data_IF_359337573433
#
_entry.id   IF_359337573433
#
_cell.length_a   1.000
_cell.length_b   1.000
_cell.length_c   1.000
_cell.angle_alpha   90.00
_cell.angle_beta   90.00
_cell.angle_gamma   90.00
#
_symmetry.space_group_name_H-M   'P 1'
#
loop_
_entity.id
_entity.type
_entity.pdbx_description
1 polymer ?
#
# COMPACT_ATOMS: atom_id res chain seq x y z
N UNK A 1 -52.60 -93.00 -26.16
CA UNK A 1 -53.18 -92.13 -25.78
C UNK A 1 -52.42 -90.89 -25.38
N UNK A 2 -53.31 -89.68 -25.88
CA UNK A 2 -53.36 -88.45 -25.71
C UNK A 2 -52.44 -87.48 -25.16
N UNK A 3 -51.35 -86.59 -25.85
CA UNK A 3 -51.41 -85.64 -26.13
C UNK A 3 -51.38 -84.51 -24.69
N UNK A 4 -50.91 -83.27 -23.86
CA UNK A 4 -50.63 -82.25 -24.14
C UNK A 4 -49.74 -81.44 -23.05
N UNK A 5 -48.21 -80.79 -23.26
CA UNK A 5 -48.12 -79.66 -22.97
C UNK A 5 -48.60 -78.87 -21.72
N UNK A 6 -47.88 -77.87 -21.23
CA UNK A 6 -46.95 -77.50 -20.94
C UNK A 6 -46.73 -76.84 -19.33
N UNK A 7 -45.36 -76.09 -18.88
CA UNK A 7 -44.89 -75.22 -18.25
C UNK A 7 -46.04 -73.87 -17.97
N UNK A 8 -46.01 -73.19 -17.02
CA UNK A 8 -46.01 -71.82 -16.61
C UNK A 8 -45.34 -71.56 -15.52
N UNK A 9 -44.42 -70.07 -16.27
CA UNK A 9 -43.52 -69.47 -15.76
C UNK A 9 -44.50 -67.54 -15.60
N UNK A 10 -44.13 -67.79 -14.11
CA UNK A 10 -44.97 -66.60 -13.75
C UNK A 10 -43.68 -65.64 -13.87
N UNK A 11 -44.00 -64.06 -14.51
CA UNK A 11 -43.29 -62.85 -14.09
C UNK A 11 -43.54 -61.80 -13.57
N UNK A 12 -42.82 -60.67 -13.18
CA UNK A 12 -43.14 -59.38 -12.70
C UNK A 12 -42.68 -59.34 -10.75
N UNK A 13 -41.86 -58.19 -9.97
CA UNK A 13 -41.83 -57.28 -10.83
C UNK A 13 -40.45 -56.17 -10.30
N UNK A 14 -39.64 -55.42 -10.88
CA UNK A 14 -38.54 -54.43 -10.45
C UNK A 14 -39.12 -52.97 -10.14
N UNK A 15 -39.72 -52.81 -9.36
CA UNK A 15 -39.58 -51.23 -8.79
C UNK A 15 -38.22 -50.24 -9.16
N UNK A 16 -38.25 -49.95 -10.32
CA UNK A 16 -37.56 -49.18 -10.71
C UNK A 16 -38.21 -47.66 -9.88
N UNK A 17 -37.17 -46.99 -8.89
CA UNK A 17 -36.99 -46.06 -8.25
C UNK A 17 -36.63 -44.33 -9.64
N UNK A 18 -37.50 -43.72 -9.50
CA UNK A 18 -37.66 -42.75 -10.21
C UNK A 18 -36.28 -41.70 -10.03
N UNK A 19 -34.87 -42.00 -11.15
CA UNK A 19 -33.61 -40.96 -10.58
C UNK A 19 -34.44 -39.62 -10.75
N UNK A 20 -34.30 -38.72 -9.93
CA UNK A 20 -34.34 -37.19 -9.71
C UNK A 20 -33.22 -36.54 -9.97
N UNK A 21 -33.50 -36.34 -11.12
CA UNK A 21 -32.63 -35.39 -12.19
C UNK A 21 -32.91 -33.88 -11.62
N UNK A 22 -32.25 -32.96 -11.08
CA UNK A 22 -32.12 -31.60 -11.50
C UNK A 22 -30.70 -31.26 -9.94
N UNK A 23 -29.50 -31.28 -10.59
CA UNK A 23 -28.78 -30.77 -10.07
C UNK A 23 -28.92 -29.28 -10.56
N UNK A 24 -29.59 -28.23 -9.92
CA UNK A 24 -29.41 -26.67 -11.11
C UNK A 24 -28.27 -26.13 -11.43
N UNK A 25 -27.27 -26.40 -12.42
CA UNK A 25 -26.20 -25.68 -12.62
C UNK A 25 -26.24 -24.69 -13.93
N UNK A 26 -26.31 -23.53 -13.45
CA UNK A 26 -26.62 -22.81 -14.61
C UNK A 26 -26.58 -23.05 -15.84
N UNK A 27 -27.26 -22.63 -17.19
CA UNK A 27 -27.00 -23.65 -18.59
C UNK A 27 -25.78 -23.09 -18.81
N UNK A 28 -24.85 -23.96 -20.02
CA UNK A 28 -23.76 -23.52 -20.01
C UNK A 28 -23.50 -22.33 -20.95
N UNK A 29 -24.42 -21.74 -21.44
CA UNK A 29 -24.90 -20.41 -21.79
C UNK A 29 -24.42 -19.05 -20.62
N UNK A 30 -25.42 -18.86 -19.59
CA UNK A 30 -24.85 -18.16 -18.51
C UNK A 30 -23.80 -18.14 -17.66
N UNK A 31 -23.47 -19.83 -17.93
CA UNK A 31 -21.90 -19.77 -17.20
C UNK A 31 -20.62 -19.61 -18.56
N UNK A 32 -20.75 -19.67 -19.59
CA UNK A 32 -20.06 -18.91 -20.07
C UNK A 32 -20.09 -17.43 -20.63
N UNK A 33 -21.03 -16.34 -20.12
CA UNK A 33 -21.43 -15.89 -20.07
C UNK A 33 -20.62 -14.97 -18.98
N UNK A 34 -20.99 -15.62 -17.69
CA UNK A 34 -19.72 -15.38 -16.25
C UNK A 34 -18.38 -15.32 -16.31
N UNK A 35 -18.05 -16.55 -16.77
CA UNK A 35 -16.79 -16.44 -17.20
C UNK A 35 -16.13 -15.29 -18.52
N UNK A 36 -16.98 -14.90 -19.58
CA UNK A 36 -16.33 -13.90 -20.30
C UNK A 36 -16.15 -12.78 -19.81
N UNK A 37 -17.41 -12.47 -18.64
CA UNK A 37 -17.60 -11.30 -17.77
C UNK A 37 -16.36 -11.20 -15.98
N UNK A 38 -16.47 -12.47 -16.36
CA UNK A 38 -15.47 -12.88 -15.00
C UNK A 38 -13.96 -12.28 -15.87
N UNK A 39 -13.32 -12.86 -17.05
CA UNK A 39 -12.65 -12.85 -18.13
C UNK A 39 -12.01 -11.06 -18.17
N UNK A 40 -12.89 -10.64 -18.58
CA UNK A 40 -13.06 -9.00 -18.91
C UNK A 40 -12.80 -8.26 -17.67
N UNK A 41 -13.52 -8.59 -16.83
CA UNK A 41 -13.35 -7.88 -15.09
C UNK A 41 -11.42 -7.89 -14.55
N UNK A 42 -11.39 -9.55 -14.97
CA UNK A 42 -9.91 -9.77 -14.25
C UNK A 42 -8.86 -9.76 -15.25
N UNK A 43 -8.80 -9.38 -16.37
CA UNK A 43 -7.88 -9.44 -16.93
C UNK A 43 -7.05 -7.77 -16.93
N UNK A 44 -6.07 -7.69 -17.33
CA UNK A 44 -5.79 -5.97 -17.66
C UNK A 44 -6.26 -6.22 -19.31
N UNK A 45 -7.42 -5.84 -19.64
CA UNK A 45 -7.72 -5.21 -21.06
C UNK A 45 -7.20 -4.55 -21.33
N UNK A 46 -7.76 -3.98 -22.87
CA UNK A 46 -7.18 -2.93 -23.78
C UNK A 46 -6.70 -1.88 -22.97
N UNK A 47 -5.68 -1.12 -23.29
CA UNK A 47 -5.05 -0.03 -22.55
C UNK A 47 -5.73 1.05 -22.84
N UNK A 48 -6.70 1.61 -23.68
CA UNK A 48 -7.30 2.70 -23.83
C UNK A 48 -8.81 2.76 -22.73
N UNK A 49 -9.55 1.36 -23.16
CA UNK A 49 -10.72 0.76 -22.67
C UNK A 49 -10.18 0.91 -21.03
N UNK A 50 -9.67 0.79 -20.30
CA UNK A 50 -8.84 0.87 -18.42
C UNK A 50 -8.68 2.52 -18.61
N UNK A 51 -7.91 3.31 -19.55
CA UNK A 51 -7.87 4.64 -19.04
C UNK A 51 -9.17 5.56 -19.00
N UNK A 52 -10.06 5.02 -19.86
CA UNK A 52 -11.03 6.16 -19.68
C UNK A 52 -11.87 5.20 -18.30
N UNK A 53 -11.69 3.89 -18.51
CA UNK A 53 -12.22 3.46 -17.13
C UNK A 53 -11.96 4.14 -16.04
N UNK A 54 -10.66 4.55 -15.61
CA UNK A 54 -10.06 5.13 -14.34
C UNK A 54 -10.57 6.59 -14.64
N UNK A 55 -10.40 7.20 -15.58
CA UNK A 55 -10.90 8.76 -15.71
C UNK A 55 -11.95 8.78 -14.99
N UNK A 56 -13.23 8.38 -15.65
CA UNK A 56 -14.63 7.86 -14.51
C UNK A 56 -14.57 7.25 -13.19
N UNK A 57 -13.77 6.78 -13.07
CA UNK A 57 -13.65 6.27 -11.98
C UNK A 57 -13.40 7.15 -10.95
N UNK A 58 -12.12 8.44 -11.22
CA UNK A 58 -11.41 9.32 -10.64
C UNK A 58 -12.49 10.47 -10.43
N UNK A 59 -13.46 10.66 -11.71
CA UNK A 59 -14.61 11.66 -11.76
C UNK A 59 -16.04 11.68 -10.80
N UNK A 60 -16.10 9.98 -10.31
CA UNK A 60 -17.24 9.79 -9.37
C UNK A 60 -16.52 10.29 -8.19
N UNK A 61 -15.16 9.90 -8.29
CA UNK A 61 -14.46 10.45 -6.84
C UNK A 61 -13.74 11.73 -6.27
N UNK A 62 -14.06 12.49 -7.12
CA UNK A 62 -14.16 13.61 -7.05
C UNK A 62 -15.48 14.33 -6.67
N UNK A 63 -16.77 13.97 -7.29
CA UNK A 63 -18.12 14.22 -6.84
C UNK A 63 -18.30 13.57 -5.32
N UNK A 64 -17.75 12.45 -5.15
CA UNK A 64 -17.91 11.89 -4.22
C UNK A 64 -17.21 12.48 -2.84
N UNK A 65 -15.90 13.19 -2.85
CA UNK A 65 -14.79 13.83 -2.13
C UNK A 65 -15.59 15.10 -1.32
N UNK A 66 -16.29 16.30 -3.09
CA UNK A 66 -16.87 17.26 -2.57
C UNK A 66 -17.96 16.97 -2.28
N UNK A 67 -18.75 15.82 -1.89
CA UNK A 67 -19.68 15.59 -1.09
C UNK A 67 -19.62 15.58 0.54
N UNK A 68 -18.29 14.26 0.38
CA UNK A 68 -17.72 14.81 1.86
C UNK A 68 -17.07 15.76 2.19
N UNK A 69 -16.77 16.78 1.98
CA UNK A 69 -16.18 18.05 2.55
C UNK A 69 -17.73 18.94 2.39
N UNK A 70 -18.50 18.82 1.70
CA UNK A 70 -19.82 19.75 2.37
C UNK A 70 -20.73 19.60 3.71
N UNK A 71 -20.53 17.71 3.18
CA UNK A 71 -21.78 17.19 4.38
C UNK A 71 -20.83 16.97 5.39
N UNK A 72 -19.18 16.39 5.48
CA UNK A 72 -18.91 15.96 6.85
C UNK A 72 -17.86 17.24 7.48
N UNK A 73 -18.18 17.71 9.05
CA UNK A 73 -17.67 19.10 9.45
C UNK A 73 -15.93 17.78 9.35
N UNK A 74 -15.04 19.16 9.16
CA UNK A 74 -13.90 19.01 9.26
C UNK A 74 -13.63 18.55 11.15
N UNK A 75 -12.51 17.58 10.90
CA UNK A 75 -12.12 17.20 12.77
C UNK A 75 -10.27 17.70 12.70
N UNK A 76 -10.91 18.54 13.53
CA UNK A 76 -9.29 19.17 13.96
C UNK A 76 -8.61 18.16 15.24
N UNK A 77 -7.10 17.83 14.07
CA UNK A 77 -6.22 16.93 14.95
C UNK A 77 -4.79 17.82 14.94
N UNK A 78 -4.41 17.81 13.98
CA UNK A 78 -3.03 18.21 13.65
C UNK A 78 -2.87 19.93 12.84
N UNK A 79 -4.19 19.84 12.10
CA UNK A 79 -3.38 20.92 11.22
C UNK A 79 -3.39 22.31 11.50
N UNK A 80 -3.74 22.61 12.60
CA UNK A 80 -3.61 23.55 13.37
C UNK A 80 -1.79 23.89 14.07
N UNK A 81 -2.32 22.74 14.41
CA UNK A 81 -0.33 22.78 15.28
C UNK A 81 0.32 22.98 13.26
N UNK A 82 0.44 22.27 12.47
CA UNK A 82 1.38 22.54 11.50
C UNK A 82 1.18 23.98 11.07
N UNK A 83 0.00 24.99 11.29
CA UNK A 83 0.02 26.23 10.85
C UNK A 83 0.97 26.94 12.11
N UNK A 84 0.83 26.56 13.35
CA UNK A 84 1.24 26.89 14.42
C UNK A 84 3.09 26.90 14.31
N UNK A 85 3.67 25.53 13.69
CA UNK A 85 4.94 25.48 13.67
C UNK A 85 5.65 26.14 12.41
N UNK A 86 4.69 26.36 11.37
CA UNK A 86 5.28 26.96 10.33
C UNK A 86 5.31 28.88 10.46
N UNK A 87 4.61 28.74 11.55
CA UNK A 87 4.39 30.54 12.18
C UNK A 87 5.91 30.96 12.70
N UNK A 88 5.87 29.48 13.72
CA UNK A 88 7.34 30.15 14.25
C UNK A 88 8.41 30.14 13.32
N UNK A 89 8.45 29.55 12.57
CA UNK A 89 9.74 29.49 11.13
C UNK A 89 9.37 30.92 10.41
N UNK A 90 8.13 30.79 9.92
CA UNK A 90 8.09 32.81 9.30
C UNK A 90 8.44 33.28 10.13
N UNK A 91 8.44 33.70 11.44
CA UNK A 91 8.46 34.59 12.74
C UNK A 91 10.24 34.71 12.75
N UNK A 92 11.39 33.54 11.80
CA UNK A 92 12.31 34.01 12.18
C UNK A 92 12.98 32.69 13.05
N UNK A 93 12.05 31.80 13.60
CA UNK A 93 12.73 30.68 14.63
C UNK A 93 13.57 29.68 13.25
N UNK A 94 14.78 29.26 13.75
CA UNK A 94 15.66 28.22 13.10
C UNK A 94 16.26 27.05 13.96
N UNK A 95 15.65 26.87 15.11
CA UNK A 95 16.00 25.91 16.13
C UNK A 95 14.72 25.09 16.31
N UNK A 96 14.82 23.55 15.85
CA UNK A 96 13.83 22.73 15.85
C UNK A 96 13.24 22.52 16.89
N UNK A 97 14.32 23.03 18.57
CA UNK A 97 13.88 22.72 19.51
C UNK A 97 12.91 23.24 20.26
N UNK A 98 12.46 24.40 19.11
CA UNK A 98 11.48 25.99 19.66
C UNK A 98 10.39 26.03 18.44
N UNK A 99 10.62 24.94 17.75
CA UNK A 99 9.20 25.16 17.07
C UNK A 99 8.04 24.24 16.94
N UNK A 100 7.15 24.19 18.01
CA UNK A 100 5.98 23.56 18.43
C UNK A 100 4.39 24.19 18.38
N UNK A 101 3.59 23.79 18.75
CA UNK A 101 2.27 24.13 18.47
C UNK A 101 1.75 23.48 19.60
N UNK A 102 0.08 23.30 19.50
CA UNK A 102 -0.68 22.88 20.48
C UNK A 102 -0.55 21.30 20.58
N UNK A 103 0.06 20.79 19.71
CA UNK A 103 -0.23 19.23 20.10
C UNK A 103 1.36 18.82 20.33
N UNK A 104 2.55 19.94 20.15
CA UNK A 104 3.95 19.64 20.36
C UNK A 104 4.51 20.00 19.56
N UNK A 105 6.31 19.53 19.66
CA UNK A 105 7.30 19.78 18.76
C UNK A 105 7.40 19.52 17.45
N UNK A 106 7.93 19.83 16.55
CA UNK A 106 7.42 19.83 15.05
C UNK A 106 8.15 18.29 14.89
N UNK A 107 8.15 17.62 14.51
CA UNK A 107 8.18 16.20 13.90
C UNK A 107 9.31 16.12 13.26
N UNK A 108 9.18 16.72 11.89
CA UNK A 108 8.93 16.20 10.45
C UNK A 108 10.25 17.04 9.65
N UNK A 109 10.82 16.36 8.96
CA UNK A 109 11.84 17.38 8.12
C UNK A 109 11.30 18.46 7.77
N UNK A 110 12.12 19.44 6.76
CA UNK A 110 11.70 20.73 6.84
C UNK A 110 11.14 20.58 5.68
N UNK A 111 11.07 19.59 4.54
CA UNK A 111 10.14 19.50 3.77
C UNK A 111 8.68 19.67 4.09
N UNK A 112 8.83 19.63 5.41
CA UNK A 112 6.88 19.76 5.99
C UNK A 112 7.04 20.98 6.03
N UNK A 113 8.18 21.88 6.93
CA UNK A 113 7.93 23.25 7.10
C UNK A 113 7.66 24.05 5.50
N UNK A 114 8.36 23.78 4.91
CA UNK A 114 8.32 24.78 3.50
C UNK A 114 6.60 24.17 2.66
N UNK A 115 6.29 22.97 2.85
CA UNK A 115 4.80 22.54 2.28
C UNK A 115 3.49 23.35 3.05
N UNK A 116 3.81 23.59 4.30
CA UNK A 116 3.16 24.05 5.23
C UNK A 116 3.12 25.68 5.34
N UNK A 117 4.58 26.03 4.83
CA UNK A 117 5.01 27.64 4.95
C UNK A 117 3.65 28.01 3.80
N UNK A 118 3.74 27.10 2.14
CA UNK A 118 3.03 27.04 1.87
C UNK A 118 1.03 27.65 2.10
N UNK A 119 1.10 26.27 2.62
CA UNK A 119 -0.22 26.19 3.08
C UNK A 119 -0.94 27.06 4.17
N UNK A 120 0.00 27.61 5.12
CA UNK A 120 -0.35 28.85 6.28
C UNK A 120 -0.46 30.32 5.07
N UNK A 121 0.17 30.21 3.42
CA UNK A 121 -0.22 31.47 3.05
C UNK A 121 -1.15 31.20 2.04
N UNK A 122 -1.87 30.06 2.00
CA UNK A 122 -2.85 29.94 0.50
C UNK A 122 -4.57 29.73 1.81
N UNK A 123 -4.21 29.19 3.10
CA UNK A 123 -5.58 29.21 3.54
C UNK A 123 -5.50 30.34 4.83
N UNK A 124 -4.41 31.16 4.96
CA UNK A 124 -4.96 32.66 5.61
C UNK A 124 -4.41 32.05 6.92
N UNK A 125 -3.47 31.28 7.50
CA UNK A 125 -2.42 31.04 8.76
C UNK A 125 -3.88 29.67 9.15
N UNK A 126 -4.61 28.95 8.07
CA UNK A 126 -5.25 27.79 8.35
C UNK A 126 -6.49 28.60 8.80
N UNK A 127 -7.13 29.83 8.92
CA UNK A 127 -8.54 29.95 8.97
C UNK A 127 -9.31 29.47 7.82
N UNK A 128 -9.19 29.56 6.37
CA UNK A 128 -9.87 28.87 5.55
C UNK A 128 -9.16 27.18 5.04
N UNK A 129 -10.27 26.65 6.51
CA UNK A 129 -10.42 25.55 6.40
C UNK A 129 -11.04 24.62 4.71
N UNK A 130 -11.55 25.14 4.24
CA UNK A 130 -12.42 24.50 3.13
C UNK A 130 -11.13 24.88 2.02
N UNK A 131 -10.76 25.79 1.59
CA UNK A 131 -9.62 25.82 1.10
C UNK A 131 -8.64 24.71 1.23
N UNK A 132 -8.17 24.79 2.56
CA UNK A 132 -7.06 23.15 2.63
C UNK A 132 -7.64 22.28 2.60
N UNK A 133 -8.76 21.79 2.48
CA UNK A 133 -10.14 20.37 2.24
C UNK A 133 -10.07 20.50 0.48
N UNK A 134 -9.42 21.69 -0.35
CA UNK A 134 -10.23 21.67 -1.46
C UNK A 134 -8.58 21.38 -2.02
N UNK A 135 -7.18 21.89 -1.32
CA UNK A 135 -6.35 21.51 -1.66
C UNK A 135 -5.55 19.93 -1.26
N UNK A 136 -6.39 19.65 -0.45
CA UNK A 136 -6.23 18.17 -0.03
C UNK A 136 -6.73 17.20 -0.95
N UNK A 137 -7.94 17.36 -1.76
CA UNK A 137 -8.82 17.03 -2.72
C UNK A 137 -7.69 16.73 -3.35
N UNK A 138 -7.37 17.75 -4.06
CA UNK A 138 -6.41 17.87 -5.28
C UNK A 138 -5.48 16.68 -5.03
N UNK A 139 -4.46 16.73 -4.22
CA UNK A 139 -3.63 16.20 -3.52
C UNK A 139 -4.15 14.34 -3.83
N UNK A 140 -5.51 14.22 -3.39
CA UNK A 140 -6.17 12.99 -3.04
C UNK A 140 -6.28 12.12 -4.48
N UNK A 141 -6.69 13.38 -5.30
CA UNK A 141 -7.04 12.38 -6.79
C UNK A 141 -5.63 12.22 -7.63
N UNK A 142 -4.75 13.73 -7.46
CA UNK A 142 -3.27 12.99 -8.03
C UNK A 142 -2.43 12.14 -7.44
N UNK A 143 -2.68 11.82 -6.26
CA UNK A 143 -2.30 10.61 -5.66
C UNK A 143 -2.79 9.22 -6.08
N UNK A 144 -4.00 9.18 -6.48
CA UNK A 144 -4.97 7.98 -6.85
C UNK A 144 -4.43 7.62 -8.04
N UNK A 145 -4.78 9.06 -9.13
CA UNK A 145 -4.06 8.63 -10.63
C UNK A 145 -2.71 8.39 -10.65
N UNK A 146 -2.11 8.73 -10.07
CA UNK A 146 -0.48 7.94 -10.05
C UNK A 146 -0.54 6.71 -9.76
N UNK A 147 -0.92 6.24 -8.67
CA UNK A 147 -1.19 5.13 -8.28
C UNK A 147 -2.19 4.04 -9.36
N UNK A 148 -3.55 4.41 -9.73
CA UNK A 148 -3.95 3.64 -10.47
C UNK A 148 -3.17 3.50 -12.05
N UNK A 149 -2.54 4.86 -12.69
CA UNK A 149 -1.21 4.25 -13.44
C UNK A 149 -0.32 3.43 -13.68
N UNK A 150 0.36 3.59 -11.74
CA UNK A 150 1.55 2.62 -12.00
C UNK A 150 0.84 1.12 -11.78
N UNK A 151 -0.44 0.89 -11.50
CA UNK A 151 -0.73 -0.62 -11.83
C UNK A 151 -1.40 -0.52 -13.03
N UNK A 152 -1.72 -0.03 -13.91
CA UNK A 152 -1.86 -0.28 -15.23
C UNK A 152 -0.96 -0.46 -15.85
N UNK A 153 0.23 0.14 -15.68
CA UNK A 153 1.72 0.11 -16.57
C UNK A 153 2.30 -1.43 -16.00
N UNK A 154 2.01 -1.93 -14.60
CA UNK A 154 2.49 -3.58 -13.98
C UNK A 154 1.64 -4.14 -14.88
N UNK A 155 0.43 -4.04 -15.94
CA UNK A 155 -0.17 -4.88 -16.27
C UNK A 155 -0.56 -6.28 -15.03
N UNK A 156 -0.95 -6.28 -13.88
CA UNK A 156 -1.07 -6.89 -12.90
C UNK A 156 -2.19 -6.17 -12.02
N UNK A 157 -2.87 -5.30 -11.71
CA UNK A 157 -3.77 -4.96 -11.13
C UNK A 157 -5.16 -5.16 -11.98
N UNK A 158 -6.15 -5.82 -11.84
CA UNK A 158 -7.51 -5.80 -12.60
C UNK A 158 -8.31 -4.57 -12.53
N UNK A 159 -9.11 -4.29 -13.46
CA UNK A 159 -9.89 -2.77 -13.04
C UNK A 159 -10.92 -3.29 -11.70
N UNK A 160 -11.48 -4.65 -11.62
CA UNK A 160 -11.47 -5.00 -9.92
C UNK A 160 -10.92 -4.18 -8.92
N UNK A 161 -9.90 -4.45 -9.08
CA UNK A 161 -8.75 -4.29 -8.16
C UNK A 161 -8.67 -2.90 -7.92
N UNK A 162 -8.74 -2.00 -8.86
CA UNK A 162 -8.67 -0.29 -8.43
C UNK A 162 -10.43 0.03 -8.13
N UNK A 163 -10.90 -0.39 -8.86
CA UNK A 163 -12.53 -0.18 -7.77
C UNK A 163 -12.93 -0.86 -6.92
N UNK A 164 -12.08 -1.75 -6.12
CA UNK A 164 -12.33 -1.97 -4.71
C UNK A 164 -12.06 -1.35 -3.54
N UNK A 165 -10.19 -1.24 -3.91
CA UNK A 165 -9.51 -0.09 -3.44
C UNK A 165 -10.38 1.25 -3.60
N UNK A 166 -10.94 1.98 -4.43
CA UNK A 166 -11.30 2.99 -4.43
C UNK A 166 -13.17 2.94 -3.30
N UNK A 167 -13.52 1.83 -3.54
CA UNK A 167 -14.61 1.67 -2.53
C UNK A 167 -14.38 1.38 -1.38
N UNK A 168 -13.26 1.01 -0.84
CA UNK A 168 -12.39 0.93 0.96
C UNK A 168 -12.41 1.72 1.04
N UNK A 169 -11.98 3.14 0.32
CA UNK A 169 -10.94 4.30 0.67
C UNK A 169 -11.64 5.45 1.79
N UNK A 170 -12.88 4.61 2.67
CA UNK A 170 -13.22 5.31 3.27
C UNK A 170 -12.26 6.29 4.11
N UNK A 171 -11.57 5.35 5.08
CA UNK A 171 -10.44 6.08 6.14
C UNK A 171 -9.74 6.95 5.71
N UNK A 172 -9.12 6.60 3.92
CA UNK A 172 -8.06 7.64 3.11
C UNK A 172 -8.89 9.12 2.49
N UNK A 173 -10.16 8.84 2.59
CA UNK A 173 -10.83 10.02 2.04
C UNK A 173 -10.61 11.25 3.43
N UNK A 174 -10.83 10.23 4.88
CA UNK A 174 -10.78 11.28 5.97
C UNK A 174 -9.62 11.41 6.30
N UNK A 175 -8.85 10.71 5.99
CA UNK A 175 -7.24 11.38 6.43
C UNK A 175 -6.35 12.80 5.49
N UNK A 176 -7.37 12.70 4.12
CA UNK A 176 -6.80 13.48 3.30
C UNK A 176 -7.90 14.76 3.29
N UNK A 177 -9.31 14.78 3.30
CA UNK A 177 -9.74 15.87 3.07
C UNK A 177 -10.21 16.77 4.45
N UNK A 178 -10.90 15.74 5.13
CA UNK A 178 -11.31 15.69 6.86
C UNK A 178 -9.81 16.35 8.05
N UNK A 179 -9.56 15.96 7.80
CA UNK A 179 -8.11 15.81 8.72
C UNK A 179 -6.15 16.67 8.26
N UNK A 180 -6.74 16.88 6.71
CA UNK A 180 -5.39 17.67 6.16
C UNK A 180 -4.00 16.87 6.64
N UNK A 181 -3.68 15.37 6.84
CA UNK A 181 -2.21 14.99 7.53
C UNK A 181 -1.46 15.40 6.38
N UNK A 182 -0.19 15.43 7.06
CA UNK A 182 1.16 15.85 6.64
C UNK A 182 1.51 14.15 5.74
N UNK A 183 0.87 13.06 5.84
CA UNK A 183 0.96 11.45 5.63
C UNK A 183 0.54 11.88 4.14
N UNK A 184 -0.37 12.36 3.73
CA UNK A 184 -0.53 12.69 2.24
C UNK A 184 0.09 13.05 1.34
N UNK A 185 0.92 14.17 1.24
CA UNK A 185 1.93 14.73 0.66
C UNK A 185 3.08 14.20 0.52
N UNK A 186 3.59 13.50 1.90
CA UNK A 186 4.91 12.55 2.12
C UNK A 186 4.33 10.95 0.85
N UNK A 187 3.14 10.70 0.68
CA UNK A 187 2.49 9.47 0.18
C UNK A 187 2.69 9.74 -1.49
N UNK A 188 2.00 10.93 -1.85
CA UNK A 188 1.70 11.28 -3.24
C UNK A 188 3.28 11.75 -3.56
N UNK A 189 4.21 12.38 -2.78
CA UNK A 189 5.71 12.05 -3.65
C UNK A 189 6.27 10.86 -3.33
N UNK A 190 6.33 9.99 -2.35
CA UNK A 190 6.48 8.50 -2.72
C UNK A 190 5.63 7.90 -3.55
N UNK A 191 4.81 8.23 -4.19
CA UNK A 191 4.00 7.38 -5.17
C UNK A 191 4.45 7.70 -6.49
N UNK A 192 4.68 9.50 -7.04
CA UNK A 192 5.37 9.46 -7.74
C UNK A 192 6.72 8.49 -8.04
N UNK A 193 7.57 8.29 -7.10
CA UNK A 193 9.16 7.94 -7.04
C UNK A 193 8.44 6.63 -7.74
N UNK A 194 8.12 5.70 -7.38
CA UNK A 194 7.59 4.30 -7.26
C UNK A 194 7.28 4.22 -8.70
N UNK A 195 6.36 5.47 -9.43
CA UNK A 195 5.79 5.16 -10.50
C UNK A 195 6.68 5.08 -11.99
N UNK A 196 7.64 6.26 -11.32
CA UNK A 196 8.70 6.70 -12.56
C UNK A 196 9.78 5.46 -12.11
N UNK A 197 10.32 4.62 -11.17
CA UNK A 197 10.66 3.70 -11.37
C UNK A 197 9.90 2.61 -11.84
N UNK A 198 8.66 2.42 -12.17
CA UNK A 198 8.30 1.44 -12.88
C UNK A 198 8.42 1.71 -13.87
N UNK A 199 7.47 3.05 -15.13
CA UNK A 199 7.56 2.39 -16.07
C UNK A 199 9.20 3.13 -16.27
N UNK A 200 10.20 3.10 -15.77
CA UNK A 200 11.52 2.81 -16.13
C UNK A 200 11.90 3.53 -17.58
N UNK A 201 12.91 2.92 -18.31
CA UNK A 201 13.85 3.13 -19.50
C UNK A 201 14.91 3.81 -19.67
N UNK A 202 14.80 4.70 -19.03
CA UNK A 202 15.98 6.18 -19.39
C UNK A 202 16.33 6.39 -18.05
N UNK A 203 17.84 6.77 -17.18
CA UNK A 203 17.66 7.07 -16.78
C UNK A 203 17.49 8.53 -15.86
N UNK A 204 17.36 9.50 -16.31
CA UNK A 204 17.10 10.35 -16.05
C UNK A 204 15.45 10.60 -15.54
N UNK A 205 14.99 9.54 -15.77
CA UNK A 205 13.54 8.94 -14.65
C UNK A 205 14.18 8.01 -13.51
N UNK A 206 15.06 7.97 -13.24
CA UNK A 206 15.51 6.92 -11.94
C UNK A 206 16.09 8.19 -11.06
N UNK A 207 16.73 9.10 -11.73
CA UNK A 207 17.01 10.19 -11.30
C UNK A 207 15.97 11.28 -10.23
N UNK A 208 14.99 11.40 -11.52
CA UNK A 208 13.50 11.82 -10.93
C UNK A 208 13.44 11.20 -9.99
N UNK A 209 13.05 10.06 -10.05
CA UNK A 209 12.55 9.04 -8.69
C UNK A 209 13.20 9.17 -7.69
N UNK A 210 14.40 9.54 -7.37
CA UNK A 210 14.79 9.75 -6.14
C UNK A 210 15.05 11.12 -5.51
N UNK A 211 14.71 12.29 -7.05
CA UNK A 211 14.39 13.31 -6.72
C UNK A 211 12.61 13.35 -5.55
N UNK A 212 11.73 12.98 -5.96
CA UNK A 212 10.71 12.73 -5.21
C UNK A 212 10.13 12.00 -4.07
N UNK A 213 11.59 10.86 -4.27
CA UNK A 213 11.97 10.18 -3.16
C UNK A 213 12.05 10.81 -1.90
N UNK A 214 13.24 11.93 -1.91
CA UNK A 214 13.67 12.27 -1.43
C UNK A 214 12.60 13.96 -0.48
N UNK A 215 11.66 14.26 -1.44
CA UNK A 215 11.03 15.23 -1.51
C UNK A 215 9.77 14.55 -0.25
N UNK A 216 9.67 13.39 -0.80
CA UNK A 216 8.59 12.54 0.62
C UNK A 216 9.15 12.28 1.56
N UNK A 217 10.45 11.76 1.76
CA UNK A 217 11.15 11.70 2.72
C UNK A 217 11.30 13.26 3.77
N UNK A 218 11.64 14.46 2.75
CA UNK A 218 11.69 15.38 3.39
C UNK A 218 10.22 15.89 4.57
N UNK A 219 9.13 15.31 3.87
CA UNK A 219 7.85 16.03 4.18
C UNK A 219 7.46 14.78 5.78
N UNK A 220 8.10 13.44 5.80
CA UNK A 220 7.87 12.29 6.32
C UNK A 220 8.83 10.93 6.49
N UNK A 221 9.23 10.78 7.70
CA UNK A 221 10.58 10.06 7.09
C UNK A 221 9.69 8.75 7.26
N UNK A 222 8.61 8.05 7.44
CA UNK A 222 7.76 6.70 7.19
C UNK A 222 8.43 6.32 5.68
N UNK A 223 8.26 7.49 4.63
CA UNK A 223 9.03 6.64 3.20
C UNK A 223 10.78 6.34 3.23
N UNK A 224 11.35 6.30 4.44
CA UNK A 224 12.19 5.36 4.74
C UNK A 224 12.18 4.26 4.53
N UNK A 225 10.86 3.46 4.77
CA UNK A 225 10.77 2.33 5.01
C UNK A 225 10.59 1.34 3.38
N UNK A 226 10.92 1.88 2.49
CA UNK A 226 11.11 2.04 0.97
C UNK A 226 12.49 1.62 0.62
N UNK A 227 13.38 2.21 1.44
CA UNK A 227 14.88 2.34 0.76
C UNK A 227 16.20 1.18 0.60
N UNK A 228 15.71 0.25 1.47
CA UNK A 228 16.27 -1.06 1.06
C UNK A 228 15.87 -1.12 -0.02
N UNK A 229 14.66 -1.73 -0.38
CA UNK A 229 14.26 -2.26 -1.73
C UNK A 229 14.58 -0.90 -2.91
N UNK A 230 14.66 0.27 -2.51
CA UNK A 230 14.47 1.00 -4.17
C UNK A 230 16.46 0.62 -4.23
N UNK A 231 17.27 0.90 -3.13
CA UNK A 231 18.38 0.71 -2.73
C UNK A 231 18.80 -0.40 -4.08
N UNK A 232 18.50 -1.42 -3.49
CA UNK A 232 18.45 -2.89 -4.37
C UNK A 232 18.29 -2.72 -5.43
N UNK A 233 16.83 -2.12 -6.50
CA UNK A 233 16.10 -2.66 -7.17
C UNK A 233 17.35 -1.35 -8.76
N UNK A 234 17.42 -0.60 -7.59
CA UNK A 234 18.69 0.77 -8.25
C UNK A 234 19.99 -0.33 -8.62
N UNK A 235 20.53 -0.57 -8.01
CA UNK A 235 21.78 -1.45 -7.96
C UNK A 235 21.84 -2.53 -8.89
N UNK A 236 20.51 -3.78 -8.41
CA UNK A 236 20.67 -4.47 -9.67
C UNK A 236 19.85 -4.48 -11.70
N UNK A 237 19.37 -2.96 -11.71
CA UNK A 237 18.70 -2.68 -12.88
C UNK A 237 19.84 -1.77 -13.21
N UNK A 238 20.63 -0.76 -12.66
CA UNK A 238 21.26 -0.08 -13.45
C UNK A 238 22.48 0.06 -12.80
N UNK A 239 23.30 -0.69 -11.59
CA UNK A 239 24.87 -0.48 -11.17
C UNK A 239 24.90 0.20 -10.25
N UNK A 240 26.44 0.11 -9.52
CA UNK A 240 26.56 1.06 -8.32
C UNK A 240 26.70 2.62 -8.61
N UNK A 241 27.16 2.82 -9.96
CA UNK A 241 27.11 4.46 -10.49
C UNK A 241 26.07 5.07 -9.73
N UNK A 242 25.05 4.47 -11.00
CA UNK A 242 23.58 4.99 -11.25
C UNK A 242 23.18 5.17 -9.15
N UNK A 243 23.53 3.95 -8.47
CA UNK A 243 23.01 3.88 -7.12
C UNK A 243 23.77 5.29 -6.30
N UNK A 244 24.90 5.60 -6.45
CA UNK A 244 25.60 6.66 -6.01
C UNK A 244 24.98 7.83 -6.70
N UNK A 245 24.62 8.16 -7.56
CA UNK A 245 24.20 9.16 -8.72
C UNK A 245 22.88 9.64 -7.79
N UNK A 246 21.97 8.51 -7.95
CA UNK A 246 20.85 8.47 -6.69
C UNK A 246 20.61 8.92 -5.78
N UNK A 247 21.63 8.61 -4.91
CA UNK A 247 21.71 8.85 -3.34
C UNK A 247 21.98 10.10 -3.10
N UNK A 248 23.27 10.60 -4.04
CA UNK A 248 23.92 12.34 -4.28
C UNK A 248 22.52 12.99 -4.01
N UNK A 249 21.66 12.81 -5.50
CA UNK A 249 20.82 13.76 -5.45
C UNK A 249 19.50 13.45 -4.50
N UNK A 250 19.45 12.74 -4.01
CA UNK A 250 18.13 12.15 -2.31
C UNK A 250 19.40 13.29 -1.82
N UNK A 251 20.43 13.02 -1.13
CA UNK A 251 21.22 14.01 -0.33
C UNK A 251 20.81 15.36 -0.46
N UNK A 252 21.12 15.77 -1.98
CA UNK A 252 21.23 17.21 -2.24
C UNK A 252 19.64 17.87 -2.03
N UNK A 253 18.93 16.90 -2.43
CA UNK A 253 17.43 17.63 -1.77
C UNK A 253 17.64 17.69 -0.06
N UNK A 254 17.50 16.66 0.52
CA UNK A 254 17.91 17.27 1.98
C UNK A 254 18.34 18.09 2.64
N UNK A 255 19.68 18.61 1.84
CA UNK A 255 20.65 19.58 1.92
C UNK A 255 20.28 20.70 1.21
N UNK A 256 18.88 20.91 0.58
CA UNK A 256 18.07 21.59 0.09
C UNK A 256 17.02 22.26 1.33
N UNK A 257 16.65 21.53 1.33
CA UNK A 257 15.45 21.58 2.35
C UNK A 257 15.65 22.49 3.72
N UNK A 258 16.49 21.53 4.45
CA UNK A 258 17.28 21.26 5.41
C UNK A 258 18.21 23.30 5.68
N UNK A 259 18.79 23.45 4.90
CA UNK A 259 19.57 24.54 4.59
C UNK A 259 19.61 25.41 5.92
N UNK A 260 18.76 25.94 6.26
CA UNK A 260 18.21 26.85 6.75
C UNK A 260 18.64 26.47 8.62
N UNK A 261 18.37 25.49 8.39
CA UNK A 261 18.42 24.51 10.00
C UNK A 261 20.11 24.19 10.21
N UNK A 262 20.35 23.48 8.54
CA UNK A 262 21.46 22.81 8.74
C UNK A 262 22.52 24.19 9.15
N UNK A 263 22.84 25.04 8.64
CA UNK A 263 23.70 26.25 8.50
C UNK A 263 23.69 26.94 10.39
N UNK A 264 22.48 26.88 10.61
CA UNK A 264 22.67 27.51 12.39
C UNK A 264 22.45 26.73 13.69
N UNK A 265 21.49 25.36 13.69
CA UNK A 265 21.24 24.41 14.39
C UNK A 265 21.35 23.11 14.19
N UNK A 266 22.38 22.15 13.33
CA UNK A 266 22.38 21.65 12.73
C UNK A 266 22.22 19.97 13.94
N UNK A 267 22.72 20.29 14.94
CA UNK A 267 22.26 18.84 16.06
C UNK A 267 20.50 18.80 15.99
N UNK A 268 20.04 20.06 16.78
CA UNK A 268 18.88 20.68 16.99
C UNK A 268 17.81 20.16 15.78
N UNK A 269 18.79 19.93 14.83
CA UNK A 269 17.73 19.94 13.03
C UNK A 269 17.21 18.79 13.43
N UNK A 270 18.81 17.45 13.29
CA UNK A 270 18.80 15.97 12.82
C UNK A 270 17.99 14.78 14.01
N UNK A 271 18.24 15.70 15.20
CA UNK A 271 17.63 14.75 16.17
C UNK A 271 16.16 15.33 16.21
N UNK A 272 15.49 16.26 16.23
CA UNK A 272 14.34 16.31 16.07
C UNK A 272 13.44 16.26 14.92
N UNK A 273 13.97 16.36 13.73
CA UNK A 273 13.31 16.06 12.35
C UNK A 273 13.56 14.81 12.09
N UNK A 274 14.40 13.60 12.80
CA UNK A 274 14.44 12.19 12.53
C UNK A 274 14.38 11.98 13.67
N UNK A 275 13.59 12.03 14.86
CA UNK A 275 13.34 11.39 16.11
C UNK A 275 13.38 9.75 15.84
N UNK A 276 13.85 9.27 15.95
CA UNK A 276 13.82 7.63 16.26
C UNK A 276 13.20 7.25 17.52
N UNK A 277 13.75 8.11 18.35
CA UNK A 277 13.63 7.84 19.88
C UNK A 277 12.13 8.29 20.21
N UNK A 278 11.09 8.78 19.90
CA UNK A 278 10.11 9.14 20.06
C UNK A 278 8.39 7.91 19.98
N UNK A 279 8.18 7.88 21.34
CA UNK A 279 7.43 7.11 22.26
C UNK A 279 5.88 7.67 21.81
N UNK A 280 5.46 7.07 20.87
CA UNK A 280 4.12 7.32 20.76
C UNK A 280 3.42 6.98 21.80
N UNK A 281 1.70 7.43 22.35
CA UNK A 281 0.59 7.27 23.10
C UNK A 281 -0.03 5.94 22.84
N UNK A 282 0.24 4.64 23.63
CA UNK A 282 -0.55 3.73 23.49
C UNK A 282 -2.08 3.64 23.32
N UNK A 283 -2.55 4.63 24.05
CA UNK A 283 -3.82 4.89 23.42
C UNK A 283 -4.78 4.79 21.93
N UNK A 284 -3.24 5.34 21.04
CA UNK A 284 -3.68 6.05 19.89
C UNK A 284 -3.23 4.71 19.14
N UNK A 285 -2.22 3.62 19.37
CA UNK A 285 -2.15 2.91 18.24
C UNK A 285 -3.11 1.58 18.20
N UNK A 286 -2.91 1.72 17.01
CA UNK A 286 -3.87 0.20 15.95
C UNK A 286 -3.00 -1.23 16.15
N UNK A 287 -1.81 -1.09 16.04
CA UNK A 287 -1.39 -2.22 16.38
C UNK A 287 -0.53 -2.54 17.39
N UNK A 288 -0.71 -3.96 17.80
CA UNK A 288 -0.12 -4.06 19.59
C UNK A 288 -0.83 -3.94 20.20
N UNK A 289 -1.48 -3.04 19.72
CA UNK A 289 -3.34 -3.11 21.15
C UNK A 289 -3.34 -3.85 22.00
N UNK A 290 -3.49 -5.41 21.51
CA UNK A 290 -3.66 -6.42 22.12
C UNK A 290 -2.59 -6.79 23.05
N UNK A 291 -1.53 -6.34 23.39
CA UNK A 291 -0.40 -6.48 23.86
C UNK A 291 -0.19 -5.73 25.36
N UNK A 292 0.07 -5.61 26.78
CA UNK A 292 -0.15 -4.60 27.73
C UNK A 292 0.34 -3.52 27.85
N UNK A 293 0.20 -2.09 27.95
CA UNK A 293 1.02 -1.33 27.95
C UNK A 293 1.96 -0.95 28.37
N UNK A 294 2.60 -1.85 29.63
CA UNK A 294 3.60 -2.15 30.01
C UNK A 294 4.74 -2.92 29.17
N UNK A 295 4.29 -3.83 28.41
CA UNK A 295 5.07 -4.66 27.73
C UNK A 295 5.33 -3.67 26.57
N UNK A 296 4.52 -2.94 26.21
CA UNK A 296 4.55 -2.33 24.61
C UNK A 296 5.84 -1.02 24.87
N UNK A 297 5.65 -0.35 26.12
CA UNK A 297 6.70 0.64 26.12
C UNK A 297 8.04 0.20 26.71
N UNK A 298 8.52 -1.37 26.78
CA UNK A 298 9.46 -1.90 27.10
C UNK A 298 10.13 -1.74 25.85
N UNK A 299 11.74 -1.45 26.54
CA UNK A 299 12.54 -0.96 25.42
C UNK A 299 13.02 -2.37 24.73
N UNK A 300 13.06 -3.63 25.58
CA UNK A 300 12.81 -5.07 24.88
C UNK A 300 12.30 -5.39 23.81
N UNK A 301 10.97 -4.96 24.39
CA UNK A 301 10.28 -5.14 23.26
C UNK A 301 10.20 -4.49 21.99
N UNK A 302 10.57 -2.93 22.14
CA UNK A 302 10.71 -2.49 20.81
C UNK A 302 12.25 -3.10 20.05
N UNK A 303 12.76 -2.92 20.48
CA UNK A 303 14.37 -3.69 20.67
C UNK A 303 14.09 -5.28 19.43
N UNK A 304 12.94 -6.03 19.88
CA UNK A 304 12.70 -7.20 19.53
C UNK A 304 11.79 -7.37 18.36
N UNK A 305 11.03 -6.05 18.24
CA UNK A 305 10.47 -5.43 17.17
C UNK A 305 11.46 -5.23 15.88
N UNK A 306 12.29 -4.57 16.20
CA UNK A 306 13.17 -3.79 15.20
C UNK A 306 14.32 -5.20 14.93
N UNK A 307 14.82 -6.00 15.82
CA UNK A 307 15.37 -7.41 15.02
C UNK A 307 14.08 -8.27 14.34
N UNK A 308 13.59 -8.53 14.24
CA UNK A 308 12.43 -9.45 13.81
C UNK A 308 12.23 -8.35 12.57
N UNK A 309 12.43 -7.16 12.42
CA UNK A 309 12.17 -6.38 11.17
C UNK A 309 12.83 -6.77 10.47
N UNK A 310 13.93 -6.43 10.44
CA UNK A 310 15.82 -6.76 10.14
C UNK A 310 15.62 -8.02 9.71
N UNK A 311 15.45 -9.10 10.71
CA UNK A 311 15.40 -10.37 9.64
C UNK A 311 14.66 -10.77 8.62
N UNK A 312 13.03 -10.48 8.78
CA UNK A 312 12.44 -10.48 7.88
C UNK A 312 12.70 -10.14 6.71
N UNK A 313 13.18 -8.78 6.26
CA UNK A 313 13.77 -7.86 5.23
C UNK A 313 14.75 -8.66 4.34
N UNK A 314 16.05 -9.32 5.26
CA UNK A 314 17.02 -9.80 4.85
C UNK A 314 16.53 -10.84 4.08
N UNK A 315 15.48 -11.95 5.29
CA UNK A 315 15.05 -12.90 4.40
C UNK A 315 14.70 -12.94 2.97
N UNK A 316 13.08 -11.67 2.87
CA UNK A 316 12.89 -11.64 1.75
C UNK A 316 13.93 -11.12 0.63
N UNK A 317 14.87 -10.12 1.07
CA UNK A 317 15.73 -9.88 -0.02
C UNK A 317 16.59 -10.73 -0.13
N UNK A 318 16.94 -12.15 0.54
CA UNK A 318 18.07 -13.10 -0.32
C UNK A 318 16.92 -14.06 -0.62
N UNK A 319 15.71 -14.50 -0.03
CA UNK A 319 14.75 -15.53 -0.56
C UNK A 319 13.76 -15.35 -1.51
N UNK A 320 12.95 -14.22 -1.69
CA UNK A 320 12.10 -13.84 -1.90
C UNK A 320 11.67 -13.19 -3.11
N UNK A 321 12.90 -12.07 -2.97
CA UNK A 321 12.76 -10.66 -3.95
C UNK A 321 13.27 -11.25 -5.17
N UNK A 322 14.28 -12.14 -5.44
CA UNK A 322 14.88 -12.25 -6.80
C UNK A 322 14.87 -13.76 -7.12
N UNK A 323 14.26 -14.49 -6.44
CA UNK A 323 14.32 -15.64 -6.64
C UNK A 323 13.92 -16.24 -8.12
N UNK A 324 13.33 -14.98 -8.78
CA UNK A 324 12.87 -15.31 -10.35
C UNK A 324 13.91 -15.54 -11.22
N UNK A 325 14.75 -14.52 -11.05
CA UNK A 325 16.30 -14.13 -11.15
C UNK A 325 17.43 -14.17 -10.76
N UNK A 326 17.63 -15.85 -10.31
CA UNK A 326 18.61 -16.31 -9.72
C UNK A 326 18.99 -16.38 -8.15
N UNK A 327 18.32 -15.18 -7.91
CA UNK A 327 17.89 -14.70 -6.09
C UNK A 327 19.18 -14.03 -5.94
N UNK A 328 19.48 -13.49 -4.85
CA UNK A 328 19.95 -11.44 -4.68
C UNK A 328 21.56 -12.17 -4.85
N UNK A 329 22.46 -12.87 -4.28
CA UNK A 329 23.66 -13.15 -4.07
C UNK A 329 24.20 -13.12 -5.80
N UNK A 330 23.45 -14.22 -6.55
CA UNK A 330 23.56 -14.30 -8.27
C UNK A 330 23.58 -13.19 -8.36
N UNK A 331 22.85 -12.39 -8.75
CA UNK A 331 22.19 -10.60 -9.01
C UNK A 331 23.38 -9.93 -8.84
N UNK A 332 23.76 -9.92 -7.37
CA UNK A 332 25.24 -9.06 -6.57
C UNK A 332 26.43 -9.23 -7.47
N UNK A 333 26.58 -10.17 -8.01
CA UNK A 333 27.90 -11.14 -8.44
C UNK A 333 28.01 -10.47 -10.05
N UNK A 334 26.59 -10.72 -10.86
CA UNK A 334 27.17 -10.72 -11.60
C UNK A 334 27.39 -9.47 -12.95
N UNK A 335 27.97 -9.10 -13.88
CA UNK A 335 28.77 -7.98 -14.64
C UNK A 335 27.58 -7.07 -14.89
N UNK A 336 26.98 -7.57 -15.39
CA UNK A 336 25.23 -7.35 -16.16
C UNK A 336 24.34 -6.61 -15.58
N UNK A 337 23.52 -5.56 -15.85
CA UNK A 337 21.99 -5.09 -15.13
C UNK A 337 21.26 -5.60 -15.92
N UNK A 338 20.27 -6.25 -14.67
CA UNK A 338 19.46 -7.26 -14.74
C UNK A 338 17.89 -6.42 -15.24
N UNK A 339 17.34 -6.72 -16.04
CA UNK A 339 15.65 -6.01 -16.31
C UNK A 339 14.49 -6.67 -15.17
N UNK A 340 14.44 -6.03 -14.24
CA UNK A 340 13.53 -6.44 -13.34
C UNK A 340 11.94 -5.69 -13.86
N UNK A 341 11.40 -7.43 -13.73
CA UNK A 341 9.95 -7.23 -14.51
C UNK A 341 8.63 -6.02 -13.62
N UNK A 342 8.06 -5.12 -14.15
CA UNK A 342 7.50 -4.01 -13.40
C UNK A 342 6.86 -4.41 -12.30
N UNK A 343 5.89 -5.31 -12.59
CA UNK A 343 4.77 -6.17 -11.48
C UNK A 343 5.98 -6.48 -10.15
N UNK A 344 7.34 -6.99 -10.25
CA UNK A 344 8.09 -7.66 -9.44
C UNK A 344 8.54 -6.42 -8.42
N UNK A 345 9.45 -5.19 -9.14
CA UNK A 345 9.63 -3.86 -8.39
C UNK A 345 8.44 -3.62 -7.78
N UNK A 346 7.17 -3.50 -7.67
CA UNK A 346 5.91 -3.39 -6.84
C UNK A 346 5.85 -4.16 -5.86
N UNK A 347 6.14 -5.73 -6.11
CA UNK A 347 5.96 -6.76 -5.21
C UNK A 347 6.99 -6.33 -4.06
N UNK A 348 8.44 -6.13 -4.88
CA UNK A 348 9.45 -5.73 -3.86
C UNK A 348 9.38 -4.60 -3.14
N UNK A 349 8.92 -3.18 -3.62
CA UNK A 349 9.23 -2.30 -2.65
C UNK A 349 7.32 -2.11 -1.90
N UNK A 350 6.43 -2.69 -2.40
CA UNK A 350 5.54 -2.58 -1.76
C UNK A 350 5.74 -3.43 -0.41
N UNK A 351 5.80 -4.84 -0.01
CA UNK A 351 6.38 -5.61 0.34
C UNK A 351 7.20 -5.34 1.61
N UNK A 352 8.72 -4.37 1.17
CA UNK A 352 9.48 -3.65 1.47
C UNK A 352 8.82 -2.97 3.10
N UNK A 353 7.85 -2.07 2.58
CA UNK A 353 7.49 -1.18 2.77
C UNK A 353 6.22 -1.93 3.95
N UNK A 354 5.62 -2.66 4.02
CA UNK A 354 4.77 -3.25 4.17
C UNK A 354 5.41 -4.13 5.70
N UNK A 355 6.82 -4.65 5.77
CA UNK A 355 6.95 -5.21 6.31
C UNK A 355 7.57 -4.33 7.67
N UNK A 356 7.99 -3.31 7.01
CA UNK A 356 8.13 -1.94 8.00
C UNK A 356 7.25 -1.49 8.52
N UNK A 357 5.82 -1.76 8.35
CA UNK A 357 4.48 -1.54 8.98
C UNK A 357 4.13 -2.41 10.23
N UNK A 358 4.01 -3.79 9.23
CA UNK A 358 3.77 -5.01 10.29
C UNK A 358 4.80 -5.04 11.73
N UNK A 359 5.63 -5.15 11.59
CA UNK A 359 7.17 -4.92 12.73
C UNK A 359 7.25 -3.57 13.50
N UNK A 360 6.10 -2.26 13.02
CA UNK A 360 6.39 -0.99 13.82
C UNK A 360 5.98 -1.00 14.98
N UNK A 361 6.29 -0.45 16.37
CA UNK A 361 5.92 -0.52 17.44
C UNK A 361 4.44 -0.31 17.40
N UNK A 362 4.08 1.42 17.30
CA UNK A 362 3.29 2.29 17.26
C UNK A 362 2.56 2.76 15.87
N UNK A 363 1.50 2.15 15.61
CA UNK A 363 0.86 3.09 14.71
C UNK A 363 -0.40 3.60 14.87
N UNK A 364 -0.51 4.60 14.21
CA UNK A 364 -1.97 5.63 14.60
C UNK A 364 -2.23 5.78 12.98
N UNK A 365 -3.53 5.92 13.45
CA UNK A 365 -4.80 5.73 12.38
C UNK A 365 -4.62 6.46 11.11
N UNK A 366 -3.73 7.56 11.16
CA UNK A 366 -3.94 8.27 9.92
C UNK A 366 -2.12 7.32 8.84
N UNK A 367 -1.50 6.58 9.59
CA UNK A 367 -0.48 5.86 9.01
C UNK A 367 -0.85 4.90 8.36
N UNK A 368 -2.41 4.68 8.15
CA UNK A 368 -2.86 3.45 7.27
C UNK A 368 -2.47 3.87 6.21
N UNK A 369 -2.47 5.38 5.41
CA UNK A 369 -2.03 5.65 3.85
C UNK A 369 -0.82 5.15 3.93
N UNK A 370 0.37 5.18 4.64
CA UNK A 370 1.58 4.62 4.26
C UNK A 370 1.39 3.45 3.32
N UNK A 371 0.52 2.58 3.55
CA UNK A 371 0.89 1.33 3.06
C UNK A 371 -1.05 0.66 2.59
N UNK A 372 -1.45 1.64 2.70
CA UNK A 372 -3.13 1.40 1.74
C UNK A 372 -2.89 0.87 0.50
N UNK A 373 -2.26 1.60 -0.45
CA UNK A 373 -2.51 0.62 -1.89
C UNK A 373 -0.88 -0.43 -1.80
N UNK A 374 -0.41 -0.27 -1.34
CA UNK A 374 0.44 -1.41 -1.46
C UNK A 374 0.03 -2.39 -0.84
N UNK A 375 -1.04 -2.65 0.52
CA UNK A 375 -1.19 -3.84 1.19
C UNK A 375 -2.59 -4.38 0.28
N UNK A 376 -3.33 -3.28 -0.49
CA UNK A 376 -4.36 -3.50 -1.09
C UNK A 376 -3.70 -4.62 -2.40
N UNK A 377 -2.92 -3.90 -3.11
CA UNK A 377 -2.23 -4.75 -4.16
C UNK A 377 -1.79 -6.16 -3.99
N UNK A 378 -0.67 -6.14 -3.28
CA UNK A 378 -0.16 -7.65 -2.53
C UNK A 378 -1.67 -8.34 -1.77
N UNK A 379 -2.27 -7.95 -1.48
CA UNK A 379 -3.70 -8.70 -1.04
C UNK A 379 -4.31 -9.39 -2.60
N UNK A 380 -4.28 -8.32 -3.39
CA UNK A 380 -5.66 -8.63 -4.63
C UNK A 380 -4.35 -9.50 -5.37
N UNK A 381 -3.05 -8.91 -6.24
CA UNK A 381 -2.39 -9.52 -7.04
C UNK A 381 -1.32 -10.55 -6.51
N UNK A 382 -1.03 -10.58 -5.23
CA UNK A 382 -0.47 -11.89 -4.20
C UNK A 382 -0.70 -13.12 -5.27
N UNK A 383 -0.19 -13.71 -5.65
CA UNK A 383 -0.56 -15.18 -5.57
C UNK A 383 -0.48 -16.14 -4.53
N UNK A 384 -0.94 -15.80 -3.57
CA UNK A 384 -1.54 -16.85 -3.08
C UNK A 384 -1.14 -18.57 -3.90
N UNK A 385 -0.31 -19.58 -3.37
CA UNK A 385 -0.21 -20.92 -3.66
C UNK A 385 -1.32 -21.46 -4.03
N UNK A 386 -2.18 -20.80 -3.63
CA UNK A 386 -3.87 -21.45 -3.46
C UNK A 386 -4.47 -21.47 -5.42
N UNK A 387 -3.80 -20.84 -6.27
CA UNK A 387 -3.57 -21.39 -6.98
C UNK A 387 -3.04 -22.93 -7.30
N UNK A 388 -3.60 -23.39 -6.69
CA UNK A 388 -3.30 -25.10 -6.55
C UNK A 388 -4.07 -25.45 -7.91
N UNK A 389 -3.96 -26.85 -8.51
CA UNK A 389 -4.50 -27.21 -9.68
C UNK A 389 -6.02 -27.54 -9.45
N UNK A 390 -6.97 -26.96 -8.73
CA UNK A 390 -7.74 -27.31 -8.16
C UNK A 390 -8.47 -25.98 -8.33
N UNK A 391 -9.62 -25.72 -8.82
CA UNK A 391 -10.21 -24.46 -9.32
C UNK A 391 -11.20 -24.40 -8.09
N UNK A 392 -11.10 -25.07 -7.00
CA UNK A 392 -12.07 -24.62 -6.23
C UNK A 392 -11.36 -23.65 -4.48
N UNK A 393 -9.85 -23.81 -4.91
CA UNK A 393 -9.30 -22.90 -4.37
C UNK A 393 -8.99 -21.49 -4.36
N UNK A 394 -8.42 -21.54 -5.62
CA UNK A 394 -9.01 -19.96 -6.57
C UNK A 394 -10.18 -19.18 -6.44
N UNK A 395 -11.16 -20.30 -6.66
CA UNK A 395 -11.89 -19.77 -6.22
C UNK A 395 -12.19 -18.79 -4.59
N UNK A 396 -11.68 -19.48 -3.61
CA UNK A 396 -11.83 -19.29 -2.21
C UNK A 396 -10.88 -18.36 -1.82
N UNK A 397 -9.71 -18.01 -2.87
CA UNK A 397 -8.74 -17.71 -2.79
C UNK A 397 -9.23 -15.74 -3.64
N UNK A 398 -10.85 -15.61 -4.25
CA UNK A 398 -10.81 -15.00 -5.58
C UNK A 398 -11.77 -14.69 -3.75
N UNK A 399 -12.40 -15.07 -2.88
CA UNK A 399 -13.76 -14.57 -2.05
C UNK A 399 -12.72 -14.19 -1.03
N UNK A 400 -11.31 -14.78 -0.35
CA UNK A 400 -10.86 -14.46 0.97
C UNK A 400 -10.33 -12.93 0.43
N UNK A 401 -9.72 -12.74 -0.46
CA UNK A 401 -8.70 -11.35 -0.69
C UNK A 401 -9.68 -10.78 -0.26
N UNK A 402 -11.17 -10.06 -1.19
CA UNK A 402 -11.82 -8.52 -0.48
C UNK A 402 -11.76 -8.78 0.43
N UNK A 403 -12.43 -10.17 2.04
CA UNK A 403 -12.22 -10.05 2.87
C UNK A 403 -11.18 -9.12 3.77
N UNK A 404 -10.70 -9.81 3.23
CA UNK A 404 -9.06 -9.62 4.02
C UNK A 404 -8.45 -8.58 4.29
N UNK A 405 -8.93 -7.34 3.05
CA UNK A 405 -8.85 -5.90 2.34
C UNK A 405 -9.74 -5.21 3.63
N UNK A 406 -11.64 -5.90 3.52
CA UNK A 406 -12.33 -5.31 4.08
C UNK A 406 -12.32 -5.45 6.11
N UNK A 407 -11.55 -6.78 6.02
CA UNK A 407 -11.12 -6.54 7.42
C UNK A 407 -9.82 -5.36 7.62
N UNK A 408 -8.93 -5.22 7.40
CA UNK A 408 -8.21 -4.41 7.22
C UNK A 408 -8.73 -2.68 7.29
N UNK A 409 -9.73 -2.75 6.66
CA UNK A 409 -10.40 -1.63 6.45
C UNK A 409 -11.06 -1.07 7.76
N UNK A 410 -12.17 -2.37 8.16
CA UNK A 410 -12.78 -2.74 9.87
C UNK A 410 -11.59 -2.13 10.99
N UNK A 411 -10.13 -3.10 10.91
CA UNK A 411 -9.10 -2.62 11.82
C UNK A 411 -9.04 -1.17 12.16
N UNK A 412 -8.55 -0.56 11.08
CA UNK A 412 -8.43 1.28 10.77
C UNK A 412 -9.48 1.75 11.12
N UNK A 413 -10.88 1.60 11.18
CA UNK A 413 -11.48 2.53 11.95
C UNK A 413 -12.57 2.14 13.12
N UNK A 414 -11.58 1.34 13.82
CA UNK A 414 -12.40 0.79 15.11
C UNK A 414 -11.44 2.10 16.21
N UNK A 415 -12.09 2.76 17.06
CA UNK A 415 -12.04 4.06 17.59
C UNK A 415 -12.72 4.05 19.32
N UNK A 416 -11.79 3.35 20.58
CA UNK A 416 -10.03 3.52 20.24
C UNK A 416 -10.28 1.68 19.71
N UNK A 417 -8.87 1.57 19.62
CA UNK A 417 -8.37 -0.19 18.98
C UNK A 417 -9.06 -1.08 20.28
N UNK A 418 -9.60 -2.00 19.58
CA UNK A 418 -9.30 -3.44 20.85
C UNK A 418 -8.47 -4.19 20.59
N UNK A 419 -8.26 -4.99 21.61
CA UNK A 419 -7.66 -6.36 21.52
C UNK A 419 -8.04 -7.13 20.30
N UNK A 420 -9.39 -7.23 20.10
CA UNK A 420 -10.02 -8.12 18.55
C UNK A 420 -9.54 -7.53 17.17
N UNK A 421 -9.59 -5.98 16.99
CA UNK A 421 -8.83 -5.13 16.06
C UNK A 421 -7.36 -5.25 15.81
N UNK A 422 -6.83 -5.48 16.79
CA UNK A 422 -5.37 -5.79 16.93
C UNK A 422 -5.18 -7.09 16.45
N UNK A 423 -5.72 -8.28 17.01
CA UNK A 423 -5.17 -9.44 17.02
C UNK A 423 -5.67 -9.43 15.16
N UNK A 424 -7.02 -8.94 15.17
CA UNK A 424 -7.08 -9.34 13.63
C UNK A 424 -6.09 -8.79 12.14
N UNK A 425 -5.86 -7.58 12.66
CA UNK A 425 -4.94 -6.84 11.95
C UNK A 425 -3.75 -7.54 11.65
N UNK A 426 -3.15 -8.27 12.73
CA UNK A 426 -1.72 -8.54 12.68
C UNK A 426 -1.90 -10.18 12.14
N UNK A 427 -3.15 -11.16 12.25
CA UNK A 427 -3.78 -11.67 11.64
C UNK A 427 -3.41 -11.65 10.06
N UNK A 428 -4.52 -10.78 9.79
CA UNK A 428 -4.11 -10.08 7.85
C UNK A 428 -2.87 -10.22 7.28
N UNK A 429 -2.08 -9.18 8.66
CA UNK A 429 -0.71 -9.22 7.72
C UNK A 429 0.10 -10.27 7.63
N UNK A 430 0.04 -11.33 8.80
CA UNK A 430 0.60 -12.62 8.90
C UNK A 430 0.26 -13.42 7.87
N UNK A 431 -0.76 -13.85 7.09
CA UNK A 431 -1.26 -14.28 6.33
C UNK A 431 -0.76 -13.81 5.07
N UNK A 432 -0.95 -12.21 4.83
CA UNK A 432 0.43 -11.73 3.85
C UNK A 432 1.38 -12.02 3.56
N UNK A 433 2.11 -11.86 5.07
CA UNK A 433 3.47 -12.14 4.92
C UNK A 433 3.85 -13.56 3.75
N UNK A 434 2.95 -14.63 4.85
CA UNK A 434 3.08 -16.20 4.36
C UNK A 434 2.71 -16.22 2.97
N UNK A 435 1.83 -15.81 2.45
CA UNK A 435 1.27 -15.98 0.75
C UNK A 435 1.91 -15.32 -0.11
N UNK A 436 2.97 -13.94 0.38
CA UNK A 436 4.58 -13.73 -0.51
C UNK A 436 5.56 -14.75 -0.67
N UNK A 437 5.67 -15.97 0.58
CA UNK A 437 6.84 -16.78 1.01
C UNK A 437 6.97 -17.73 -0.63
N UNK A 438 4.94 -18.00 -0.89
CA UNK A 438 5.09 -18.95 -2.24
C UNK A 438 4.94 -18.31 -4.05
N UNK A 439 5.78 -19.20 -4.51
CA UNK A 439 6.43 -18.68 -5.70
C UNK A 439 4.48 -18.72 -6.82
N UNK A 440 4.51 -17.47 -7.57
CA UNK A 440 3.41 -17.48 -8.33
C UNK A 440 3.49 -18.52 -9.48
N UNK A 441 2.85 -19.32 -9.61
CA UNK A 441 3.25 -20.27 -11.29
C UNK A 441 2.56 -19.65 -12.07
N UNK A 442 4.04 -19.99 -12.95
CA UNK A 442 4.24 -19.11 -14.51
C UNK A 442 3.23 -19.82 -15.43
N UNK A 443 2.30 -18.52 -16.34
CA UNK A 443 1.46 -19.36 -16.91
C UNK A 443 2.09 -19.82 -17.99
N UNK A 444 2.46 -21.33 -18.53
CA UNK A 444 2.82 -21.82 -19.72
C UNK A 444 2.51 -21.31 -21.01
N UNK A 445 3.64 -20.45 -21.44
CA UNK A 445 3.77 -19.67 -22.49
C UNK A 445 3.91 -20.71 -23.40
N UNK A 446 2.33 -20.91 -24.24
CA UNK A 446 2.63 -21.68 -24.97
C UNK A 446 3.44 -20.85 -26.02
N UNK A 447 4.52 -21.82 -26.15
CA UNK A 447 5.32 -21.44 -27.34
C UNK A 447 4.89 -21.19 -28.55
N UNK A 448 5.15 -20.10 -29.60
CA UNK A 448 3.91 -20.15 -30.86
C UNK A 448 4.91 -20.74 -31.66
#
# INVERSE_FOLDING_TARGET
>A
MSKKHPKMVVPAERNKVPKSSTSDAPPATVRKGLESLFASVTEPGDTFIFRIFIAMLLFADVILSKILIDVIPYTEIDFSTYMQQVECFLNGERNYTRIEGDTGPVVYPAGHIWFYSLMHHLTEKGKLIVDGQHIFLIIYILNQLIVFETFRVSNRASPFTIVFMTCLSYRLHSIFMLRLFNDCVAMLFCNIAIYLMVIGGRRWKLYLAAIFYSLGVGVKMNVLLFAPAIALLVFIQHGFVTLMISGILAGTVQLILGFPFLTTYPIDYLTSAFNFGRVFLYKWTVNWKCVPEDLFLDRKFHLSLLALHLFVLLFFATFVWFRKYGGLFHLLFQSKNVQIAKQDILMILYSCNFIGVAFSRSLHYQFYSWYYHGIHFLILTGKTSIESSSKTLDLLGFILRPVFCFALECCWNTYPATDFSSKLLHFVHFVVLISLLFPAKQPKVKKS
#
